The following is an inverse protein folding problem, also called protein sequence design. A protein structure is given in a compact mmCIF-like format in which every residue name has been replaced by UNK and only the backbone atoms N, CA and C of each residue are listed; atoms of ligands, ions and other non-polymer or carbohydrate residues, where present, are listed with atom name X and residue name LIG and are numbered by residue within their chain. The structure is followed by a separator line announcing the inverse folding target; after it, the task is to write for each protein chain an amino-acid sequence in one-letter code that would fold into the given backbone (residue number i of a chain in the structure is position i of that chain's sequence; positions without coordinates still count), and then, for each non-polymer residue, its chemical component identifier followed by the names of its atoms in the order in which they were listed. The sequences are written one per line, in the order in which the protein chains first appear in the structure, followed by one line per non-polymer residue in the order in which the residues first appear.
data_IF_668416646333
#
_entry.id   IF_668416646333
#
_cell.length_a   1.000
_cell.length_b   1.000
_cell.length_c   1.000
_cell.angle_alpha   90.00
_cell.angle_beta   90.00
_cell.angle_gamma   90.00
#
_symmetry.space_group_name_H-M   'P 1'
#
loop_
_entity.id
_entity.type
_entity.pdbx_description
1 polymer ?
#
# COMPACT_ATOMS: atom_id res chain seq x y z
N UNK A 1 13.76 3.78 14.97
CA UNK A 1 12.73 4.43 13.96
C UNK A 1 11.90 3.20 13.78
N UNK A 2 10.61 3.19 13.40
CA UNK A 2 10.28 2.15 12.78
C UNK A 2 10.48 1.52 11.75
N UNK A 3 10.73 0.42 11.70
CA UNK A 3 10.85 -0.59 10.55
C UNK A 3 9.48 -0.78 9.23
N UNK A 4 9.68 -0.01 8.67
CA UNK A 4 8.18 -0.44 7.60
C UNK A 4 8.63 -1.77 7.17
N UNK A 5 7.80 -2.75 7.37
CA UNK A 5 7.74 -4.34 7.10
C UNK A 5 7.39 -4.07 6.08
N UNK A 6 7.66 -4.81 4.79
CA UNK A 6 6.51 -5.18 3.65
C UNK A 6 6.43 -6.57 3.26
N UNK A 7 5.53 -7.34 3.65
CA UNK A 7 5.62 -9.08 2.95
C UNK A 7 5.15 -9.46 1.61
N UNK A 8 5.64 -10.09 1.25
CA UNK A 8 5.04 -10.67 -0.36
C UNK A 8 3.75 -11.29 0.12
N UNK A 9 2.39 -11.61 -0.67
CA UNK A 9 1.44 -12.39 -0.51
C UNK A 9 1.54 -14.04 -0.10
N UNK A 10 2.73 -14.57 -0.50
CA UNK A 10 2.99 -15.75 -0.26
C UNK A 10 3.99 -16.45 1.23
N UNK A 11 4.55 -14.68 1.29
CA UNK A 11 5.51 -15.09 2.56
C UNK A 11 6.92 -15.47 2.32
N UNK A 12 7.12 -15.50 1.28
CA UNK A 12 8.73 -16.54 0.42
C UNK A 12 9.86 -15.31 0.89
N UNK A 13 9.05 -13.76 0.86
CA UNK A 13 10.21 -13.04 0.85
C UNK A 13 9.34 -11.40 2.24
N UNK A 14 10.10 -11.05 2.64
CA UNK A 14 10.06 -9.81 3.01
C UNK A 14 11.15 -8.94 2.90
N UNK A 15 10.25 -7.12 3.31
CA UNK A 15 11.25 -6.36 2.29
C UNK A 15 11.12 -5.34 3.47
N UNK A 16 11.43 -4.28 2.89
CA UNK A 16 10.87 -3.06 3.02
C UNK A 16 10.58 -2.21 1.73
N UNK A 17 9.69 -1.25 1.95
CA UNK A 17 9.25 -0.06 0.83
C UNK A 17 9.50 1.32 1.92
N UNK A 18 10.35 1.89 1.10
CA UNK A 18 10.23 3.47 1.81
C UNK A 18 9.72 4.22 0.55
N UNK A 19 8.48 5.37 0.72
CA UNK A 19 8.16 5.59 -0.47
C UNK A 19 8.42 7.53 0.15
N UNK A 20 9.31 8.34 -0.48
CA UNK A 20 9.24 9.54 -0.57
C UNK A 20 8.64 10.24 -0.78
N UNK A 21 7.20 10.65 -1.02
CA UNK A 21 6.35 11.61 -1.63
C UNK A 21 6.95 13.07 -1.54
N UNK A 22 6.48 13.63 -2.53
CA UNK A 22 6.86 15.27 -2.35
C UNK A 22 5.48 15.61 -1.48
N UNK A 23 5.95 16.55 -0.41
CA UNK A 23 4.87 17.12 0.55
C UNK A 23 3.66 17.44 0.03
N UNK A 24 2.60 16.58 0.74
CA UNK A 24 0.88 16.67 0.18
C UNK A 24 0.20 15.92 -0.97
N UNK A 25 0.96 15.04 -1.69
CA UNK A 25 0.54 14.95 -3.05
C UNK A 25 -0.08 13.31 -2.88
N UNK A 26 0.13 12.91 -1.88
CA UNK A 26 -0.56 11.65 -1.57
C UNK A 26 -1.86 11.85 -1.74
N UNK A 27 -2.25 13.24 -1.00
CA UNK A 27 -3.99 13.87 -1.32
C UNK A 27 -3.92 14.14 -2.57
N UNK A 28 -3.40 14.36 -3.09
CA UNK A 28 -3.74 14.66 -4.89
C UNK A 28 -3.58 13.82 -5.62
N UNK A 29 -2.83 13.20 -5.65
CA UNK A 29 -3.07 11.90 -6.68
C UNK A 29 -4.14 10.81 -5.73
N UNK A 30 -5.15 11.00 -4.83
CA UNK A 30 -5.79 10.36 -4.26
C UNK A 30 -7.00 11.15 -5.03
N UNK A 31 -7.05 12.57 -4.66
CA UNK A 31 -7.90 12.77 -5.97
C UNK A 31 -8.42 12.88 -7.09
N UNK A 32 -7.43 12.47 -7.80
CA UNK A 32 -6.92 12.15 -9.27
C UNK A 32 -7.33 10.85 -9.18
N UNK A 33 -7.64 9.50 -9.08
CA UNK A 33 -7.99 8.43 -8.44
C UNK A 33 -9.59 8.64 -7.90
N UNK A 34 -9.98 9.95 -7.89
CA UNK A 34 -11.53 10.13 -7.31
C UNK A 34 -12.27 10.06 -5.91
N UNK A 35 -10.67 9.75 -4.96
CA UNK A 35 -11.54 10.10 -3.92
C UNK A 35 -12.20 11.46 -3.15
N UNK A 36 -13.12 10.99 -2.69
CA UNK A 36 -13.55 12.52 -2.35
C UNK A 36 -12.97 13.43 -1.40
N UNK A 37 -13.60 14.79 -1.47
CA UNK A 37 -12.78 15.74 -0.86
C UNK A 37 -13.05 15.43 0.96
N UNK A 38 -14.30 14.57 1.14
CA UNK A 38 -14.61 14.75 2.66
C UNK A 38 -13.96 13.60 3.26
N UNK A 39 -13.11 13.32 2.67
CA UNK A 39 -12.06 11.71 2.84
C UNK A 39 -10.89 12.10 3.41
N UNK A 40 -10.22 11.62 4.52
CA UNK A 40 -8.31 11.88 4.72
C UNK A 40 -7.76 10.46 3.92
N UNK A 41 -7.04 10.46 3.17
CA UNK A 41 -6.15 9.17 2.73
C UNK A 41 -5.02 8.75 3.73
N UNK A 42 -5.38 7.52 4.32
CA UNK A 42 -4.09 6.72 5.01
C UNK A 42 -3.35 5.93 5.14
N UNK A 43 -3.51 5.36 3.45
CA UNK A 43 -2.27 4.74 2.70
C UNK A 43 -2.86 4.25 1.77
N UNK A 44 -2.17 3.82 0.61
CA UNK A 44 -1.86 2.73 -0.60
C UNK A 44 -1.61 1.65 -0.55
N UNK A 45 -2.42 0.77 -1.10
CA UNK A 45 -1.61 -0.43 -2.03
C UNK A 45 -1.38 -0.22 -3.44
N UNK A 46 -0.21 -0.66 -3.82
CA UNK A 46 -0.49 -0.81 -5.40
C UNK A 46 -0.04 -2.32 -5.69
N UNK A 47 -0.19 -2.79 -7.00
CA UNK A 47 0.42 -4.10 -7.82
C UNK A 47 0.73 -3.54 -9.05
N UNK A 48 1.70 -4.17 -9.54
CA UNK A 48 1.87 -4.41 -10.85
C UNK A 48 1.09 -5.65 -11.77
N UNK A 49 -0.24 -4.83 -12.33
CA UNK A 49 -1.19 -6.13 -13.03
C UNK A 49 -0.26 -6.87 -14.05
N UNK A 50 -0.32 -8.42 -14.13
CA UNK A 50 0.31 -8.84 -15.05
C UNK A 50 -0.20 -8.06 -16.54
N UNK A 51 0.98 -8.20 -17.48
CA UNK A 51 0.84 -7.63 -18.88
C UNK A 51 1.36 -8.45 -19.33
N UNK A 52 0.82 -9.24 -21.26
CA UNK A 52 0.68 -9.66 -21.73
C UNK A 52 2.33 -8.69 -22.76
N UNK A 53 3.01 -9.67 -23.68
CA UNK A 53 4.28 -9.08 -24.16
C UNK A 53 4.56 -7.87 -24.97
N UNK A 54 3.05 -7.38 -25.32
CA UNK A 54 2.84 -5.93 -25.37
C UNK A 54 2.31 -5.12 -25.12
N UNK A 55 1.82 -5.20 -23.87
CA UNK A 55 1.40 -3.96 -22.89
C UNK A 55 2.07 -2.90 -21.87
N UNK A 56 1.80 -1.76 -22.21
CA UNK A 56 2.55 -1.51 -21.20
C UNK A 56 2.18 -1.74 -19.43
N UNK A 57 3.00 -1.88 -18.71
CA UNK A 57 2.47 -2.14 -17.33
C UNK A 57 1.78 -0.85 -16.89
N UNK A 58 0.44 -1.87 -16.22
CA UNK A 58 -0.73 -1.04 -15.18
C UNK A 58 -0.49 -1.30 -14.07
N UNK A 59 -0.56 -0.04 -13.32
CA UNK A 59 -0.24 -0.47 -11.60
C UNK A 59 -1.84 -0.54 -11.27
N UNK A 60 -2.09 -1.27 -10.88
CA UNK A 60 -3.86 -1.34 -9.91
C UNK A 60 -3.33 -0.96 -8.51
N UNK A 61 -4.31 0.52 -8.40
CA UNK A 61 -3.65 1.04 -7.53
C UNK A 61 -5.28 0.97 -6.28
N UNK A 62 -4.86 1.12 -4.85
CA UNK A 62 -5.88 1.11 -4.00
C UNK A 62 -5.86 2.09 -3.14
N UNK A 63 -6.77 3.18 -2.76
CA UNK A 63 -6.42 4.00 -1.63
C UNK A 63 -7.27 3.69 -0.68
N UNK A 64 -6.66 3.76 0.38
CA UNK A 64 -7.79 3.91 2.10
C UNK A 64 -7.61 4.83 2.53
N UNK A 65 -8.86 5.14 2.66
CA UNK A 65 -9.46 6.82 3.54
C UNK A 65 -10.46 7.13 4.45
N UNK A 66 -10.02 7.34 5.44
CA UNK A 66 -11.19 8.00 6.27
C UNK A 66 -11.90 9.05 6.57
N UNK A 67 -13.31 8.91 7.06
CA UNK A 67 -14.21 9.71 6.96
C UNK A 67 -13.77 11.13 7.65
N UNK A 68 -13.93 12.52 7.59
CA UNK A 68 -12.78 13.25 7.99
C UNK A 68 -13.83 14.02 8.95
N UNK A 69 -15.39 13.40 9.05
CA UNK A 69 -16.44 13.71 9.55
C UNK A 69 -16.41 12.84 11.17
N UNK A 70 -15.69 11.84 10.96
CA UNK A 70 -15.22 10.56 11.78
C UNK A 70 -13.99 11.22 12.50
N UNK A 71 -12.94 11.26 12.10
CA UNK A 71 -11.66 11.34 12.04
C UNK A 71 -10.64 12.55 12.64
N UNK A 72 -11.17 13.34 11.90
CA UNK A 72 -11.09 14.94 12.03
C UNK A 72 -10.72 15.30 10.47
N UNK A 73 -10.09 16.22 10.29
CA UNK A 73 -9.80 16.72 8.83
C UNK A 73 -7.96 16.82 8.76
N UNK A 74 -7.46 17.00 9.63
CA UNK A 74 -5.46 16.78 9.86
C UNK A 74 -5.05 15.46 10.12
N UNK A 75 -3.75 15.48 10.03
CA UNK A 75 -3.19 14.59 11.00
C UNK A 75 -3.24 14.01 12.05
N UNK A 76 -3.37 15.08 13.00
CA UNK A 76 -4.06 15.47 14.59
C UNK A 76 -4.25 14.91 14.69
N UNK A 77 -5.88 15.20 14.13
CA UNK A 77 -6.58 14.84 14.52
C UNK A 77 -6.78 13.52 14.17
N UNK A 78 -6.19 12.45 13.75
CA UNK A 78 -6.64 11.36 13.32
C UNK A 78 -5.30 10.44 14.09
N UNK A 79 -4.22 11.03 14.74
CA UNK A 79 -3.37 10.58 15.53
C UNK A 79 -4.17 10.22 16.75
N UNK A 80 -4.84 11.58 17.04
CA UNK A 80 -5.67 11.45 18.15
C UNK A 80 -6.74 10.87 18.50
N UNK A 81 -8.00 10.40 17.11
CA UNK A 81 -8.84 9.60 17.07
C UNK A 81 -7.87 7.99 17.18
N UNK A 82 -6.90 7.74 16.42
CA UNK A 82 -6.42 6.59 17.36
C UNK A 82 -5.87 6.22 18.12
N UNK A 83 -5.22 7.10 19.10
CA UNK A 83 -4.76 6.92 20.65
C UNK A 83 -6.04 6.69 21.40
N UNK A 84 -7.43 6.85 21.08
CA UNK A 84 -8.59 6.51 21.82
C UNK A 84 -9.53 5.61 20.95
N UNK A 85 -8.77 5.36 19.81
CA UNK A 85 -9.83 3.95 19.28
C UNK A 85 -8.60 3.05 18.90
N UNK A 86 -9.11 1.47 19.15
CA UNK A 86 -8.12 0.77 18.43
C UNK A 86 -8.05 0.20 17.36
N UNK A 87 -9.26 0.92 16.39
CA UNK A 87 -8.82 1.10 15.07
C UNK A 87 -9.65 1.92 14.32
N UNK A 88 -9.11 2.13 12.79
CA UNK A 88 -10.08 3.35 12.24
C UNK A 88 -10.77 2.73 11.24
N UNK A 89 -12.27 3.06 11.05
CA UNK A 89 -12.81 2.69 9.86
C UNK A 89 -12.31 3.17 8.55
N UNK A 90 -11.90 2.12 7.86
CA UNK A 90 -11.37 2.69 6.47
C UNK A 90 -12.36 2.61 4.98
N UNK A 91 -12.95 3.54 4.43
CA UNK A 91 -12.78 3.21 3.15
C UNK A 91 -12.16 3.05 1.80
N UNK A 92 -12.25 2.20 0.94
CA UNK A 92 -11.18 2.10 -0.07
C UNK A 92 -11.62 2.35 -1.77
N UNK A 93 -10.81 2.75 -2.35
CA UNK A 93 -11.23 3.36 -4.02
C UNK A 93 -9.90 2.62 -4.83
N UNK A 94 -10.26 1.99 -5.84
CA UNK A 94 -9.61 1.37 -6.48
C UNK A 94 -9.49 2.03 -7.71
N UNK A 95 -8.34 2.20 -8.16
CA UNK A 95 -7.73 2.77 -9.57
C UNK A 95 -6.89 2.23 -10.23
N UNK A 96 -6.43 2.42 -11.82
CA UNK A 96 -5.53 2.38 -12.26
C UNK A 96 -4.76 3.73 -12.82
N UNK A 97 -3.15 3.05 -12.69
CA UNK A 97 -2.14 4.72 -13.07
C UNK A 97 -0.77 3.57 -13.74
N UNK A 98 -0.31 4.63 -14.82
CA UNK A 98 0.57 4.23 -15.51
C UNK A 98 1.98 4.28 -14.13
N UNK A 99 3.22 3.90 -13.86
CA UNK A 99 4.28 3.90 -13.76
C UNK A 99 4.81 5.17 -13.44
N UNK A 100 4.79 6.18 -15.03
CA UNK A 100 4.56 7.47 -14.99
C UNK A 100 3.54 8.24 -14.38
N UNK A 101 2.58 8.20 -14.20
CA UNK A 101 1.82 8.45 -13.31
C UNK A 101 2.30 8.87 -11.94
N UNK A 102 2.53 7.55 -11.35
CA UNK A 102 3.37 7.33 -10.06
C UNK A 102 4.30 8.34 -9.37
N UNK A 103 5.40 8.38 -11.32
CA UNK A 103 6.37 8.97 -10.84
C UNK A 103 6.67 10.57 -10.93
N UNK A 104 4.91 10.99 -10.86
CA UNK A 104 4.65 12.43 -10.75
C UNK A 104 4.33 13.09 -9.03
N UNK A 105 4.17 12.21 -8.24
CA UNK A 105 4.04 12.59 -7.14
C UNK A 105 4.77 11.31 -6.06
N UNK A 106 5.64 10.79 -6.58
CA UNK A 106 6.81 10.28 -5.97
C UNK A 106 8.15 10.93 -5.98
N UNK A 107 8.61 11.62 -5.00
CA UNK A 107 10.34 12.27 -5.23
C UNK A 107 10.96 10.77 -5.59
N UNK A 108 11.44 9.55 -4.31
CA UNK A 108 11.78 8.85 -4.61
C UNK A 108 10.82 7.49 -4.04
N UNK A 109 11.55 6.42 -4.80
CA UNK A 109 11.23 4.97 -4.16
C UNK A 109 12.55 3.92 -4.13
N UNK A 110 12.19 3.36 -3.28
CA UNK A 110 13.18 2.21 -2.73
C UNK A 110 12.15 1.03 -2.35
N UNK A 111 12.41 -0.56 -2.56
CA UNK A 111 11.82 -1.31 -2.31
C UNK A 111 13.14 -2.67 -2.24
N UNK A 112 13.42 -3.04 -0.75
CA UNK A 112 14.33 -3.89 -0.82
C UNK A 112 13.52 -5.05 -0.63
N UNK A 113 13.67 -6.18 -1.43
CA UNK A 113 13.66 -7.73 -1.00
C UNK A 113 14.49 -8.58 -0.28
N UNK A 114 14.57 -9.06 0.24
CA UNK A 114 15.05 -9.92 1.46
C UNK A 114 14.58 -11.46 0.89
N UNK A 115 15.09 -12.71 0.22
CA UNK A 115 14.52 -13.60 0.02
C UNK A 115 14.76 -14.34 1.42
N UNK A 116 13.28 -14.85 2.20
CA UNK A 116 13.91 -15.99 3.43
C UNK A 116 14.07 -17.39 3.05
N UNK A 117 15.20 -17.72 2.72
CA UNK A 117 15.05 -19.03 3.03
C UNK A 117 14.49 -19.66 3.74
N UNK A 118 13.35 -20.18 3.19
CA UNK A 118 12.34 -21.47 4.08
C UNK A 118 12.81 -22.83 4.14
N UNK A 119 14.03 -23.00 4.63
CA UNK A 119 14.26 -24.21 5.49
C UNK A 119 12.82 -24.70 5.75
N UNK A 120 12.38 -25.44 4.76
CA UNK A 120 11.52 -26.81 5.45
C UNK A 120 11.58 -27.75 5.38
N UNK A 121 11.65 -28.31 6.54
CA UNK A 121 11.77 -29.85 7.04
C UNK A 121 10.69 -30.60 6.37
N UNK A 122 10.74 -30.64 4.72
CA UNK A 122 9.61 -31.53 4.54
C UNK A 122 9.66 -33.31 4.43
N UNK A 123 9.10 -33.60 5.78
CA UNK A 123 9.08 -34.91 6.08
C UNK A 123 7.64 -35.56 4.97
N UNK A 124 8.25 -36.04 3.86
CA UNK A 124 7.83 -36.48 2.69
C UNK A 124 7.61 -38.30 4.14
N UNK A 125 5.61 -38.10 3.75
CA UNK A 125 5.03 -39.37 4.29
C UNK A 125 4.79 -40.13 3.22
N UNK A 126 5.40 -41.08 3.10
CA UNK A 126 4.39 -41.93 1.82
C UNK A 126 3.18 -42.32 2.49
N UNK A 127 2.46 -42.28 1.26
CA UNK A 127 0.89 -43.04 1.37
C UNK A 127 1.24 -44.45 1.34
N UNK A 128 0.99 -45.06 2.45
CA UNK A 128 0.64 -46.31 2.55
C UNK A 128 -0.25 -47.11 1.72
N UNK A 129 -0.09 -48.25 0.80
CA UNK A 129 -0.77 -49.02 0.02
C UNK A 129 -1.76 -49.79 1.20
#
# INVERSE_FOLDING_TARGET
MPINTADTQYGDAQGTVSIDWHTSEIHEWAKDLGVPSNYFPLGISFRLGAVGPQQEPVLLVTIFAADKAMVGETADDIIRYVEQHPSIPVKQWDGRASLADLQKYIKRFEAVAKSVKIIGDTKFVPEEE
#
